data_IF_912594376425
#
_entry.id   IF_912594376425
#
_cell.length_a   1.000
_cell.length_b   1.000
_cell.length_c   1.000
_cell.angle_alpha   90.00
_cell.angle_beta   90.00
_cell.angle_gamma   90.00
#
_symmetry.space_group_name_H-M   'P 1'
#
loop_
_entity.id
_entity.type
_entity.pdbx_description
1 polymer ?
#
# COMPACT_ATOMS: atom_id res chain seq x y z
N UNK A 1 4.51 20.13 9.30
CA UNK A 1 3.35 19.85 8.71
C UNK A 1 2.42 18.72 9.75
N UNK A 2 1.43 18.68 9.08
CA UNK A 2 0.73 17.02 9.76
C UNK A 2 0.76 15.93 8.92
N UNK A 3 1.31 14.67 9.46
CA UNK A 3 1.41 13.64 9.30
C UNK A 3 0.59 12.89 7.93
N UNK A 4 0.46 12.01 6.85
CA UNK A 4 -0.35 11.65 6.02
C UNK A 4 -0.37 10.37 5.97
N UNK A 5 -1.05 9.48 5.38
CA UNK A 5 -0.86 7.95 4.97
C UNK A 5 -2.20 7.78 3.82
N UNK A 6 -1.13 6.79 3.57
CA UNK A 6 -1.92 5.68 2.28
C UNK A 6 -2.39 4.42 2.50
N UNK A 7 -3.40 3.88 2.41
CA UNK A 7 -4.10 2.87 2.84
C UNK A 7 -4.41 2.11 1.27
N UNK A 8 -4.19 1.19 1.12
CA UNK A 8 -4.27 0.50 -0.52
C UNK A 8 -4.82 -1.30 0.19
N UNK A 9 -6.55 -1.84 -0.31
CA UNK A 9 -7.06 -2.97 -0.03
C UNK A 9 -6.14 -4.07 -1.35
N UNK A 10 -5.93 -5.04 -0.62
CA UNK A 10 -5.78 -5.86 -2.20
C UNK A 10 -6.39 -7.27 -2.09
N UNK A 11 -6.63 -7.67 -3.00
CA UNK A 11 -7.46 -9.23 -3.66
C UNK A 11 -5.85 -10.01 -4.06
N UNK A 12 -5.20 -10.89 -3.61
CA UNK A 12 -4.39 -11.91 -4.10
C UNK A 12 -4.88 -13.05 -4.25
N UNK A 13 -5.00 -13.34 -5.81
CA UNK A 13 -5.05 -14.30 -6.18
C UNK A 13 -4.42 -15.70 -5.28
N UNK A 14 -5.03 -17.08 -5.26
CA UNK A 14 -5.19 -17.96 -4.69
C UNK A 14 -3.87 -18.62 -5.34
N UNK A 15 -2.85 -19.09 -3.98
CA UNK A 15 -0.91 -19.00 -4.13
C UNK A 15 -0.26 -18.23 -4.53
N UNK A 16 -0.96 -17.24 -4.71
CA UNK A 16 0.02 -16.61 -5.20
C UNK A 16 0.39 -15.33 -4.32
N UNK A 17 0.26 -15.96 -2.68
CA UNK A 17 0.50 -15.04 -1.56
C UNK A 17 2.02 -14.75 -1.12
N UNK A 18 2.56 -15.34 -1.28
CA UNK A 18 4.08 -15.47 -1.24
C UNK A 18 5.09 -14.53 -2.40
N UNK A 19 4.47 -14.65 -3.53
CA UNK A 19 5.41 -14.36 -4.90
C UNK A 19 4.66 -12.48 -4.03
N UNK A 20 3.96 -12.32 -4.03
CA UNK A 20 2.87 -11.13 -3.83
C UNK A 20 3.88 -10.26 -2.56
N UNK A 21 4.20 -11.30 -1.40
CA UNK A 21 4.74 -11.10 0.14
C UNK A 21 5.74 -10.48 -0.56
N UNK A 22 6.93 -10.85 -1.08
CA UNK A 22 8.43 -10.40 -1.91
C UNK A 22 8.45 -9.21 -2.20
N UNK A 23 7.49 -9.18 -3.28
CA UNK A 23 7.44 -7.87 -3.95
C UNK A 23 7.74 -6.82 -2.80
N UNK A 24 6.24 -6.87 -2.27
CA UNK A 24 6.62 -5.76 -0.99
C UNK A 24 7.40 -5.58 0.15
N UNK A 25 8.17 -6.66 0.44
CA UNK A 25 9.31 -6.86 1.32
C UNK A 25 10.59 -6.20 0.59
N UNK A 26 10.84 -6.07 -0.90
CA UNK A 26 12.13 -5.64 -1.61
C UNK A 26 11.65 -4.28 -2.10
N UNK A 27 10.73 -3.66 -1.88
CA UNK A 27 10.07 -2.36 -1.68
C UNK A 27 11.49 -1.38 -0.64
N UNK A 28 12.11 -0.35 -1.51
CA UNK A 28 12.80 0.28 -1.01
C UNK A 28 12.30 0.84 0.27
N UNK A 29 12.66 2.04 1.08
CA UNK A 29 12.30 3.26 1.92
C UNK A 29 12.38 4.41 1.25
N UNK A 30 11.15 4.99 0.67
CA UNK A 30 11.41 6.26 0.38
C UNK A 30 11.74 7.59 1.16
N UNK A 31 11.82 8.37 0.33
CA UNK A 31 11.80 9.60 0.87
C UNK A 31 10.84 10.23 1.99
N UNK A 32 10.86 10.58 2.94
CA UNK A 32 9.80 10.72 3.43
C UNK A 32 8.68 9.93 4.58
N UNK A 33 9.15 8.70 3.71
CA UNK A 33 8.02 7.53 4.62
C UNK A 33 8.55 7.12 5.91
N UNK A 34 7.47 7.38 7.30
CA UNK A 34 8.09 6.77 8.24
C UNK A 34 7.53 5.37 8.80
N UNK A 35 6.89 4.92 7.95
CA UNK A 35 6.22 3.42 8.10
C UNK A 35 5.62 2.81 6.80
N UNK A 36 5.87 1.41 6.38
CA UNK A 36 5.28 0.67 5.71
C UNK A 36 5.20 -0.04 6.83
N UNK A 37 3.70 -0.86 6.79
CA UNK A 37 3.09 -2.16 7.13
C UNK A 37 2.42 -2.90 5.36
N UNK A 38 2.46 -4.13 5.02
CA UNK A 38 1.95 -4.98 4.65
C UNK A 38 1.29 -5.92 5.78
N UNK A 39 -0.22 -6.11 5.38
CA UNK A 39 -0.84 -6.90 6.74
C UNK A 39 -1.76 -7.51 5.88
N UNK A 40 -1.76 -9.06 6.02
CA UNK A 40 -2.96 -9.98 5.88
C UNK A 40 -3.81 -10.01 6.45
N UNK A 41 -4.62 -9.64 6.10
CA UNK A 41 -6.49 -9.27 6.50
C UNK A 41 -7.13 -10.51 6.48
N UNK A 42 -7.06 -11.60 5.56
CA UNK A 42 -7.83 -12.58 5.25
C UNK A 42 -6.90 -13.50 4.67
N UNK A 43 -7.46 -14.76 4.13
CA UNK A 43 -6.55 -15.78 3.18
C UNK A 43 -6.27 -15.40 2.15
N UNK A 44 -7.11 -14.16 1.60
CA UNK A 44 -6.55 -13.69 0.48
C UNK A 44 -5.99 -11.82 0.34
N UNK A 45 -6.73 -11.83 1.40
CA UNK A 45 -6.96 -10.02 1.31
C UNK A 45 -5.29 -9.55 2.35
N UNK A 46 -5.37 -8.17 1.66
CA UNK A 46 -4.60 -7.20 1.95
C UNK A 46 -4.70 -6.12 2.59
N UNK A 47 -3.59 -5.46 3.07
CA UNK A 47 -3.68 -4.05 3.28
C UNK A 47 -2.76 -3.69 3.53
N UNK A 48 -2.09 -2.60 2.51
CA UNK A 48 -0.97 -1.69 2.85
C UNK A 48 -0.85 -0.53 2.83
N UNK A 49 -0.40 -0.33 3.81
CA UNK A 49 -0.46 1.19 4.99
C UNK A 49 0.93 1.79 4.68
N UNK A 50 0.81 2.84 4.41
CA UNK A 50 2.34 3.55 4.51
C UNK A 50 2.05 5.26 5.12
N UNK A 51 2.62 5.08 5.99
CA UNK A 51 2.60 6.33 7.09
C UNK A 51 3.91 7.31 6.55
N UNK A 52 3.96 9.15 6.05
CA UNK A 52 4.68 10.07 5.90
C UNK A 52 4.48 11.38 6.69
N UNK A 53 5.81 11.98 6.57
CA UNK A 53 6.13 12.86 7.08
C UNK A 53 5.15 14.43 6.71
N UNK A 54 4.63 13.94 5.75
CA UNK A 54 4.02 15.21 4.70
C UNK A 54 2.98 14.96 3.72
N UNK A 55 2.02 15.16 3.22
CA UNK A 55 1.05 14.88 1.80
C UNK A 55 2.15 15.17 0.84
N UNK A 56 2.77 16.02 0.70
CA UNK A 56 3.59 16.82 -0.17
C UNK A 56 4.86 15.39 -0.75
N UNK A 57 5.37 14.55 0.65
CA UNK A 57 6.40 13.63 0.52
C UNK A 57 5.61 12.25 0.31
N UNK A 58 4.84 12.14 0.29
CA UNK A 58 3.61 10.63 -0.35
C UNK A 58 3.43 11.41 -1.62
N UNK A 59 3.12 12.55 -2.01
CA UNK A 59 2.52 12.81 -3.38
C UNK A 59 3.78 12.47 -4.24
N UNK A 60 4.76 12.78 -3.63
CA UNK A 60 6.39 13.15 -4.62
C UNK A 60 6.77 11.64 -4.75
N UNK A 61 6.37 10.24 -3.87
CA UNK A 61 6.01 9.20 -4.09
C UNK A 61 5.42 8.30 -4.85
N UNK A 62 4.39 9.10 -5.24
CA UNK A 62 3.55 8.33 -5.77
C UNK A 62 3.82 7.21 -7.32
N UNK A 63 4.88 8.12 -8.09
CA UNK A 63 5.31 7.17 -9.42
C UNK A 63 5.71 6.01 -8.82
N UNK A 64 6.61 6.07 -8.20
CA UNK A 64 7.06 4.86 -7.22
C UNK A 64 6.20 3.92 -6.59
N UNK A 65 5.21 4.06 -5.67
CA UNK A 65 4.39 2.93 -5.03
C UNK A 65 3.33 2.56 -6.78
N UNK A 66 3.00 3.78 -7.65
CA UNK A 66 2.61 3.02 -8.81
C UNK A 66 3.36 1.72 -9.38
N UNK A 67 4.51 2.05 -9.98
CA UNK A 67 5.79 1.30 -10.27
C UNK A 67 5.47 0.11 -9.70
N UNK A 68 5.76 -0.11 -8.37
CA UNK A 68 5.35 -1.39 -7.53
C UNK A 68 4.26 -1.91 -7.59
N UNK A 69 2.97 -1.38 -7.28
CA UNK A 69 1.53 -1.79 -7.89
C UNK A 69 1.69 -2.52 -8.89
N UNK A 70 1.96 -1.93 -10.37
CA UNK A 70 2.16 -2.78 -11.44
C UNK A 70 2.75 -3.99 -12.17
N UNK A 71 4.00 -3.93 -10.64
CA UNK A 71 4.94 -4.90 -10.53
C UNK A 71 4.10 -5.89 -10.11
N UNK A 72 3.31 -5.89 -9.14
CA UNK A 72 2.56 -6.79 -8.57
C UNK A 72 1.13 -7.00 -8.84
N UNK A 73 0.82 -6.33 -10.10
CA UNK A 73 -0.70 -6.25 -10.66
C UNK A 73 -1.36 -7.62 -10.80
N UNK A 74 -0.50 -8.12 -11.65
CA UNK A 74 -1.02 -9.52 -12.37
C UNK A 74 -0.76 -10.61 -11.26
N UNK A 75 -0.63 -10.57 -9.81
CA UNK A 75 -0.96 -11.48 -8.36
C UNK A 75 -2.34 -10.97 -8.58
N UNK A 76 -2.68 -10.37 -8.19
CA UNK A 76 -4.27 -9.53 -8.08
C UNK A 76 -5.27 -9.94 -9.05
N UNK A 77 -6.30 -10.52 -7.99
CA UNK A 77 -7.92 -10.30 -8.10
C UNK A 77 -8.79 -9.23 -8.46
N UNK A 78 -9.62 -8.98 -9.33
CA UNK A 78 -10.32 -7.72 -9.84
C UNK A 78 -11.49 -7.78 -8.43
N UNK A 79 -11.27 -6.70 -7.68
CA UNK A 79 -11.96 -6.64 -6.23
C UNK A 79 -13.94 -6.24 -7.10
N UNK A 80 -14.06 -5.14 -7.86
CA UNK A 80 -14.95 -4.49 -8.67
C UNK A 80 -14.53 -3.93 -9.68
N UNK A 81 -15.60 -4.03 -11.16
CA UNK A 81 -15.71 -3.48 -12.28
C UNK A 81 -15.39 -1.52 -11.69
N UNK A 82 -15.76 -0.60 -10.34
CA UNK A 82 -15.30 0.12 -10.67
C UNK A 82 -13.99 0.48 -9.99
N UNK A 83 -13.33 -0.35 -9.11
CA UNK A 83 -12.18 -0.41 -8.54
C UNK A 83 -11.35 -1.26 -9.35
N UNK A 84 -11.52 -2.14 -10.14
CA UNK A 84 -10.43 -2.84 -10.60
C UNK A 84 -9.82 -3.81 -9.74
N UNK A 85 -8.28 -3.85 -9.53
CA UNK A 85 -7.63 -4.79 -8.79
C UNK A 85 -7.14 -4.15 -7.28
N UNK A 86 -7.48 -3.03 -7.14
CA UNK A 86 -6.85 -2.34 -5.93
C UNK A 86 -7.75 -0.96 -5.34
N UNK A 87 -8.32 -1.33 -4.56
CA UNK A 87 -8.99 -0.25 -3.28
C UNK A 87 -8.01 1.07 -2.60
N UNK A 88 -7.87 2.12 -2.96
CA UNK A 88 -6.55 2.79 -2.83
C UNK A 88 -7.46 4.33 -1.83
N UNK A 89 -7.17 4.53 -0.99
CA UNK A 89 -7.24 5.38 0.30
C UNK A 89 -6.37 6.60 0.47
N UNK A 90 -6.31 7.98 0.62
CA UNK A 90 -4.87 8.26 1.39
C UNK A 90 -5.92 9.49 2.25
N UNK A 91 -5.00 10.22 3.41
CA UNK A 91 -5.76 11.44 4.10
C UNK A 91 -4.75 12.02 5.64
N UNK A 92 -5.07 12.75 6.00
CA UNK A 92 -4.56 13.72 7.19
C UNK A 92 -4.35 12.66 8.18
N UNK A 93 -3.37 12.05 8.73
CA UNK A 93 -3.37 11.84 10.21
C UNK A 93 -4.01 12.30 10.81
N UNK A 94 -5.20 12.28 11.65
CA UNK A 94 -5.76 13.05 13.04
C UNK A 94 -4.79 12.57 14.21
N UNK A 95 -4.90 11.36 14.13
CA UNK A 95 -4.43 10.63 15.94
C UNK A 95 -3.27 9.83 15.26
N UNK A 96 -2.16 9.95 16.30
CA UNK A 96 -1.08 8.96 16.60
C UNK A 96 -1.04 8.82 17.45
N UNK A 97 -1.17 7.74 18.60
CA UNK A 97 -0.21 7.53 19.81
C UNK A 97 0.98 6.52 19.33
N UNK A 98 1.74 7.47 20.43
CA UNK A 98 3.32 6.71 20.45
C UNK A 98 3.23 6.03 21.51
N UNK A 99 3.76 4.23 21.47
CA UNK A 99 3.51 3.46 22.46
C UNK A 99 4.85 3.27 23.25
#
# INVERSE_FOLDING_TARGET
MAKYTNVVRFKVIAGKQQEFESAFSKAEKWDGQLLQILARTGEQSYVGYGLWESEEKMTSAMPLMIGLLDSARHLLEEMSPELGVTDPVSGTVVFEKEM
#
